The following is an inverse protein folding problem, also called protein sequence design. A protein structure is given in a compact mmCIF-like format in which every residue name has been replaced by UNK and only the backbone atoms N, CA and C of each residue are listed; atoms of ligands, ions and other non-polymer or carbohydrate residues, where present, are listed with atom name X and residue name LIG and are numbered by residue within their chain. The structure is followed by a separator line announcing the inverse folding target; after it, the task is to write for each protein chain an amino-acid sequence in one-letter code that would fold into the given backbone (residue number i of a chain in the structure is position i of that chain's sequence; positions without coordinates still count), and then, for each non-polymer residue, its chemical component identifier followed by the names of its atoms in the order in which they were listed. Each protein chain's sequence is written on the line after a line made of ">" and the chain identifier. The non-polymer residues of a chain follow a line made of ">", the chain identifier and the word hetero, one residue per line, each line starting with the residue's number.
data_IF_324873319926
#
_entry.id   IF_324873319926
#
_cell.length_a   1.000
_cell.length_b   1.000
_cell.length_c   1.000
_cell.angle_alpha   90.00
_cell.angle_beta   90.00
_cell.angle_gamma   90.00
#
_symmetry.space_group_name_H-M   'P 1'
#
loop_
_entity.id
_entity.type
_entity.pdbx_description
1 polymer ?
#
# COMPACT_ATOMS: atom_id res chain seq x y z
N UNK A 1 -11.91 23.49 -31.53
CA UNK A 1 -11.07 24.28 -31.38
C UNK A 1 -11.44 25.42 -31.79
N UNK A 2 -12.89 25.55 -32.79
CA UNK A 2 -13.24 26.32 -33.26
C UNK A 2 -14.03 27.26 -32.00
N UNK A 3 -14.66 26.31 -31.00
CA UNK A 3 -15.72 27.08 -30.37
C UNK A 3 -14.80 27.68 -29.29
N UNK A 4 -12.99 27.41 -29.37
CA UNK A 4 -12.33 28.20 -28.48
C UNK A 4 -11.55 29.58 -29.15
N UNK A 5 -11.26 29.72 -30.22
CA UNK A 5 -10.24 30.55 -30.43
C UNK A 5 -11.58 31.40 -31.57
N UNK A 6 -12.85 31.30 -31.29
CA UNK A 6 -14.00 31.98 -32.17
C UNK A 6 -13.67 32.59 -33.28
N UNK A 7 -12.40 32.58 -33.94
CA UNK A 7 -12.63 32.81 -35.22
C UNK A 7 -12.19 31.62 -36.39
N UNK A 8 -12.22 31.84 -38.05
CA UNK A 8 -11.74 30.86 -38.75
C UNK A 8 -10.84 29.97 -38.47
N UNK A 9 -10.92 28.59 -38.14
CA UNK A 9 -9.91 27.65 -38.06
C UNK A 9 -8.41 27.67 -39.35
N UNK A 10 -7.42 28.11 -39.33
CA UNK A 10 -6.61 27.77 -40.41
C UNK A 10 -5.97 26.49 -40.27
N UNK A 11 -6.48 26.04 -41.27
CA UNK A 11 -5.72 23.78 -41.69
C UNK A 11 -3.73 24.04 -41.25
N UNK A 12 -3.24 24.75 -41.40
CA UNK A 12 -1.80 24.94 -40.59
C UNK A 12 -1.64 25.26 -38.98
N UNK A 13 -2.99 25.94 -38.66
CA UNK A 13 -2.63 25.78 -36.77
C UNK A 13 -3.14 24.46 -36.90
N UNK A 14 -3.96 23.84 -37.19
CA UNK A 14 -4.28 22.40 -36.73
C UNK A 14 -3.70 21.23 -37.21
N UNK A 15 -2.56 21.67 -38.04
CA UNK A 15 -1.24 20.39 -38.29
C UNK A 15 -0.40 20.92 -37.15
N UNK A 16 -0.08 22.14 -36.10
CA UNK A 16 0.94 22.69 -36.03
C UNK A 16 0.26 22.01 -34.47
N UNK A 17 -0.75 22.37 -34.36
CA UNK A 17 -1.36 22.02 -32.87
C UNK A 17 -1.05 20.21 -32.39
N UNK A 18 -1.14 19.86 -33.79
CA UNK A 18 -1.27 18.42 -33.46
C UNK A 18 -0.38 17.80 -33.52
N UNK A 19 0.76 18.38 -34.35
CA UNK A 19 2.14 17.93 -34.20
C UNK A 19 2.87 18.48 -32.88
N UNK A 20 2.78 19.33 -31.97
CA UNK A 20 3.14 19.92 -31.11
C UNK A 20 2.65 19.18 -29.68
N UNK A 21 0.93 18.64 -29.72
CA UNK A 21 0.35 17.98 -28.78
C UNK A 21 0.76 16.25 -28.81
N UNK A 22 1.18 16.30 -29.92
CA UNK A 22 0.92 14.69 -30.20
C UNK A 22 -0.23 14.28 -30.64
N UNK A 23 -1.69 14.82 -30.94
CA UNK A 23 -2.58 14.49 -30.60
C UNK A 23 -3.51 14.57 -29.13
N UNK A 24 -2.94 14.83 -28.00
CA UNK A 24 -3.27 14.78 -26.54
C UNK A 24 -4.15 16.16 -26.42
N UNK A 25 -5.75 14.81 -25.85
CA UNK A 25 -6.41 16.10 -25.69
C UNK A 25 -6.01 17.48 -24.61
N UNK A 26 -5.48 16.66 -23.16
CA UNK A 26 -5.31 17.74 -22.34
C UNK A 26 -3.95 19.02 -23.02
N UNK A 27 -3.34 18.50 -23.70
CA UNK A 27 -2.11 19.37 -23.99
C UNK A 27 -2.84 20.30 -25.14
N UNK A 28 -3.53 19.60 -25.87
CA UNK A 28 -4.65 20.90 -26.75
C UNK A 28 -5.65 21.69 -26.05
N UNK A 29 -5.99 21.64 -25.18
CA UNK A 29 -7.34 22.09 -24.52
C UNK A 29 -5.79 23.31 -23.67
N UNK A 30 -5.28 22.55 -22.73
CA UNK A 30 -3.84 23.82 -21.60
C UNK A 30 -3.71 24.70 -22.78
N UNK A 31 -3.23 24.52 -24.19
CA UNK A 31 -2.75 25.20 -25.43
C UNK A 31 -4.15 26.18 -25.72
N UNK A 32 -4.79 26.03 -25.89
CA UNK A 32 -5.82 26.56 -26.62
C UNK A 32 -6.56 27.66 -25.43
N UNK A 33 -6.39 26.91 -23.83
CA UNK A 33 -6.75 27.95 -22.91
C UNK A 33 -5.73 29.11 -22.19
N UNK A 34 -4.55 28.66 -22.90
CA UNK A 34 -3.36 29.47 -22.39
C UNK A 34 -3.12 30.60 -23.51
N UNK A 35 -3.78 30.44 -24.67
CA UNK A 35 -4.03 31.80 -25.78
C UNK A 35 -4.75 32.90 -25.47
N UNK A 36 -4.58 33.77 -24.54
CA UNK A 36 -4.88 35.51 -24.56
C UNK A 36 -4.27 36.01 -25.52
N UNK A 37 -4.65 35.82 -26.72
CA UNK A 37 -4.21 36.97 -27.69
C UNK A 37 -2.70 37.70 -28.22
N UNK A 38 -1.76 37.31 -26.75
CA UNK A 38 -0.93 37.81 -27.14
C UNK A 38 0.67 36.91 -27.18
N UNK A 39 0.42 35.70 -26.70
CA UNK A 39 1.67 34.75 -26.80
C UNK A 39 1.82 34.11 -27.85
N UNK A 40 2.77 33.83 -28.69
CA UNK A 40 3.64 33.07 -29.53
C UNK A 40 3.48 31.44 -29.54
N UNK A 41 2.71 31.50 -30.24
CA UNK A 41 2.08 29.99 -30.58
C UNK A 41 3.06 29.01 -30.94
N UNK A 42 3.95 29.73 -31.63
CA UNK A 42 5.01 28.47 -31.74
C UNK A 42 6.13 28.32 -30.79
N UNK A 43 6.59 29.06 -29.88
CA UNK A 43 6.86 28.59 -28.67
C UNK A 43 6.68 27.94 -27.72
N UNK A 44 5.10 27.53 -27.83
CA UNK A 44 4.35 27.06 -26.72
C UNK A 44 4.15 25.57 -27.53
N UNK A 45 4.10 25.11 -28.37
CA UNK A 45 4.28 24.26 -28.97
C UNK A 45 5.68 23.18 -29.50
N UNK A 46 6.49 24.09 -28.82
CA UNK A 46 8.34 23.39 -28.69
C UNK A 46 7.90 23.30 -27.76
N UNK A 47 7.37 23.15 -26.28
CA UNK A 47 6.92 22.33 -25.38
C UNK A 47 5.56 22.89 -24.43
N UNK A 48 5.00 22.07 -24.89
CA UNK A 48 3.83 21.67 -24.54
C UNK A 48 3.96 21.31 -23.37
N UNK A 49 4.32 20.64 -22.51
CA UNK A 49 4.70 20.72 -21.03
C UNK A 49 4.93 21.82 -20.01
N UNK A 50 5.53 22.37 -20.70
CA UNK A 50 5.99 24.25 -20.06
C UNK A 50 4.64 25.09 -20.00
N UNK A 51 3.64 25.05 -20.68
CA UNK A 51 2.24 25.56 -20.18
C UNK A 51 2.01 24.85 -18.75
N UNK A 52 1.92 23.42 -18.40
CA UNK A 52 1.72 22.89 -16.95
C UNK A 52 2.90 23.25 -16.34
N UNK A 53 3.52 23.08 -16.43
CA UNK A 53 4.63 23.93 -15.25
C UNK A 53 4.46 24.99 -14.83
N UNK A 54 4.61 25.97 -16.12
CA UNK A 54 4.84 27.30 -15.24
C UNK A 54 3.37 27.59 -14.66
N UNK A 55 1.73 26.57 -14.79
CA UNK A 55 0.85 26.75 -14.05
C UNK A 55 1.14 26.10 -12.69
N UNK A 56 1.70 25.01 -12.37
CA UNK A 56 1.96 24.81 -10.88
C UNK A 56 3.42 25.71 -10.60
N UNK A 57 3.92 26.49 -11.04
CA UNK A 57 4.91 27.29 -10.80
C UNK A 57 4.04 28.78 -9.94
N UNK A 58 3.05 28.89 -10.66
CA UNK A 58 2.10 29.87 -10.16
C UNK A 58 1.85 29.44 -8.72
N UNK A 59 1.04 28.29 -8.50
CA UNK A 59 0.40 27.75 -7.68
C UNK A 59 0.76 28.40 -6.28
N UNK A 60 0.04 28.80 -5.50
CA UNK A 60 0.79 29.01 -4.05
C UNK A 60 1.28 27.43 -2.93
N UNK A 61 2.33 27.80 -2.08
CA UNK A 61 2.55 27.10 -1.66
C UNK A 61 1.46 25.95 -1.51
N UNK A 62 0.80 26.54 -0.45
CA UNK A 62 -0.47 25.98 0.13
C UNK A 62 -1.16 24.86 -0.94
N UNK A 63 -1.24 25.34 -1.65
CA UNK A 63 -1.80 24.70 -3.00
C UNK A 63 -1.06 23.44 -3.63
N UNK A 64 0.23 23.77 -3.33
CA UNK A 64 1.57 23.16 -4.02
C UNK A 64 1.37 21.71 -3.26
N UNK A 65 1.22 21.88 -1.48
CA UNK A 65 1.41 20.46 -1.10
C UNK A 65 -0.03 20.04 -0.73
N UNK A 66 -0.60 19.87 -1.74
CA UNK A 66 -1.68 19.74 -1.96
C UNK A 66 -1.51 18.50 -3.27
N UNK A 67 -1.05 19.03 -3.97
CA UNK A 67 -0.68 18.04 -5.15
C UNK A 67 -0.06 17.26 -5.10
N UNK A 68 1.09 17.53 -3.98
CA UNK A 68 2.22 16.67 -3.51
C UNK A 68 1.90 15.81 -2.66
N UNK A 69 1.00 15.77 -2.07
CA UNK A 69 0.28 15.06 -1.08
C UNK A 69 -0.69 13.74 -2.01
N UNK A 70 -1.02 14.21 -3.02
CA UNK A 70 -2.42 13.52 -3.75
C UNK A 70 -1.02 12.66 -4.69
N UNK A 71 -0.12 13.38 -5.28
CA UNK A 71 0.96 12.52 -5.87
C UNK A 71 1.29 10.50 -5.70
N UNK A 72 1.79 11.02 -4.83
CA UNK A 72 2.17 9.71 -4.11
C UNK A 72 0.91 8.83 -3.40
N UNK A 73 -0.32 8.65 -3.90
CA UNK A 73 -1.14 7.53 -4.15
C UNK A 73 -1.40 6.77 -4.95
N UNK A 74 -1.89 5.72 -5.30
CA UNK A 74 -1.42 5.18 -6.89
C UNK A 74 -2.76 5.80 -7.50
N UNK A 75 -4.16 6.25 -6.67
CA UNK A 75 -5.76 6.38 -6.95
C UNK A 75 -6.06 7.55 -6.37
N UNK A 76 -7.45 7.43 -5.99
CA UNK A 76 -7.47 8.63 -5.64
C UNK A 76 -7.40 8.66 -4.08
N UNK A 77 -7.46 10.10 -3.32
CA UNK A 77 -7.33 10.49 -1.94
C UNK A 77 -8.75 11.00 -1.36
N UNK A 78 -9.22 10.75 0.02
CA UNK A 78 -9.87 10.92 0.74
C UNK A 78 -9.55 12.39 1.18
N UNK A 79 -11.10 13.35 1.80
CA UNK A 79 -10.63 14.39 1.92
C UNK A 79 -9.83 14.20 3.28
N UNK A 80 -10.33 13.33 3.94
CA UNK A 80 -9.99 13.48 5.51
C UNK A 80 -8.46 12.54 5.99
N UNK A 81 -7.73 12.27 4.59
CA UNK A 81 -6.29 12.03 4.43
C UNK A 81 -5.99 13.44 4.52
N UNK A 82 -6.16 13.73 3.33
CA UNK A 82 -5.77 15.30 2.92
C UNK A 82 -5.66 16.37 4.51
N UNK A 83 -6.72 16.25 5.14
CA UNK A 83 -7.29 16.99 6.12
C UNK A 83 -6.24 17.04 7.58
N UNK A 84 -6.47 15.60 7.43
CA UNK A 84 -4.94 15.06 8.48
C UNK A 84 -3.40 15.37 8.03
N UNK A 85 -3.34 15.14 7.13
CA UNK A 85 -1.94 14.92 6.79
C UNK A 85 -1.17 16.63 6.52
N UNK A 86 -2.13 17.88 6.00
CA UNK A 86 -2.02 19.20 5.73
C UNK A 86 -2.09 20.11 7.04
N UNK A 87 -2.74 19.22 8.54
CA UNK A 87 -3.18 20.36 9.25
C UNK A 87 -3.89 21.77 9.08
N UNK A 88 -4.37 21.64 8.35
CA UNK A 88 -5.47 23.13 7.57
C UNK A 88 -6.46 22.88 8.16
N UNK A 89 -7.49 24.46 8.32
CA UNK A 89 -8.67 24.07 8.74
C UNK A 89 -9.76 23.62 7.15
N UNK A 90 -10.45 22.68 7.33
CA UNK A 90 -11.46 21.75 6.44
C UNK A 90 -11.55 23.00 5.61
N UNK A 91 -12.49 24.17 6.06
CA UNK A 91 -12.96 25.10 5.21
C UNK A 91 -11.57 25.92 3.92
N UNK A 92 -10.36 25.62 4.45
CA UNK A 92 -9.05 26.22 3.73
C UNK A 92 -8.94 25.70 3.18
N UNK A 93 -8.71 24.19 2.91
CA UNK A 93 -8.38 22.98 2.30
C UNK A 93 -9.52 22.82 0.97
N UNK A 94 -10.92 22.98 0.98
CA UNK A 94 -12.25 22.90 0.51
C UNK A 94 -11.65 23.91 -0.61
N UNK A 95 -11.35 24.93 -0.26
CA UNK A 95 -11.25 26.24 -1.08
C UNK A 95 -10.07 26.09 -2.61
N UNK A 96 -9.05 25.90 -1.44
CA UNK A 96 -7.80 25.30 -2.26
C UNK A 96 -8.06 23.97 -3.27
N UNK A 97 -8.57 22.94 -2.86
CA UNK A 97 -9.04 21.80 -3.64
C UNK A 97 -10.32 22.25 -5.24
N UNK A 98 -11.13 23.53 -4.37
CA UNK A 98 -11.94 23.82 -5.80
C UNK A 98 -11.12 24.60 -6.49
N UNK A 99 -9.99 25.63 -6.32
CA UNK A 99 -9.88 26.39 -7.10
C UNK A 99 -8.24 25.39 -7.93
N UNK A 100 -7.95 24.30 -7.31
CA UNK A 100 -6.72 23.29 -8.19
C UNK A 100 -7.86 22.42 -9.44
N UNK A 101 -9.24 22.11 -9.12
CA UNK A 101 -10.12 21.74 -9.84
C UNK A 101 -10.00 22.58 -11.24
N UNK A 102 -11.11 23.96 -10.57
CA UNK A 102 -10.79 25.25 -11.54
C UNK A 102 -9.35 24.89 -12.87
N UNK A 103 -8.60 24.75 -12.05
CA UNK A 103 -7.60 25.46 -13.11
C UNK A 103 -7.31 23.76 -13.77
N UNK A 104 -8.39 22.48 -13.26
CA UNK A 104 -7.91 21.36 -14.28
C UNK A 104 -6.85 20.63 -13.88
N UNK A 105 -6.16 20.96 -12.59
CA UNK A 105 -5.57 20.13 -12.24
C UNK A 105 -6.16 18.83 -10.77
N UNK A 106 -6.83 19.05 -10.57
CA UNK A 106 -7.70 17.86 -10.17
C UNK A 106 -9.21 17.45 -10.19
N UNK A 107 -9.70 16.12 -10.08
CA UNK A 107 -10.79 16.02 -10.19
C UNK A 107 -11.75 15.59 -9.14
N UNK A 108 -12.89 15.76 -8.95
CA UNK A 108 -13.09 15.18 -7.86
C UNK A 108 -14.26 14.51 -7.59
N UNK A 109 -14.16 13.65 -6.61
CA UNK A 109 -15.48 12.15 -6.98
C UNK A 109 -15.99 12.10 -5.64
N UNK A 110 -17.53 12.14 -5.43
CA UNK A 110 -18.48 11.83 -4.36
C UNK A 110 -18.96 10.27 -4.72
N UNK A 111 -17.56 8.85 -3.56
CA UNK A 111 -18.36 7.96 -3.90
C UNK A 111 -19.00 7.42 -2.65
N UNK A 112 -20.14 6.76 -2.04
CA UNK A 112 -20.72 6.46 -1.09
C UNK A 112 -20.52 7.55 0.38
N UNK A 113 -20.73 8.84 -0.44
CA UNK A 113 -20.73 9.62 0.77
C UNK A 113 -19.75 10.43 1.15
N UNK A 114 -18.67 9.79 0.87
CA UNK A 114 -16.46 10.21 0.86
C UNK A 114 -16.23 11.53 -0.23
N UNK A 115 -15.91 12.33 -0.04
CA UNK A 115 -15.32 13.18 -0.53
C UNK A 115 -13.53 13.11 -1.43
N UNK A 116 -13.52 12.27 -2.41
CA UNK A 116 -12.32 12.20 -2.78
C UNK A 116 -11.51 12.93 -3.89
N UNK A 117 -10.16 13.12 -3.97
CA UNK A 117 -9.81 13.54 -5.26
C UNK A 117 -8.43 13.17 -6.02
N UNK A 118 -8.54 13.15 -6.92
CA UNK A 118 -7.36 12.74 -7.56
C UNK A 118 -7.15 13.43 -8.75
N UNK A 119 -5.53 13.65 -9.79
CA UNK A 119 -5.15 14.35 -10.36
C UNK A 119 -6.22 14.20 -11.79
N UNK A 120 -6.58 15.32 -12.53
CA UNK A 120 -7.63 15.28 -13.53
C UNK A 120 -6.91 14.35 -14.70
N UNK A 121 -5.56 14.06 -14.84
CA UNK A 121 -4.77 13.53 -15.79
C UNK A 121 -3.48 12.77 -15.40
N UNK A 122 -2.89 11.70 -15.66
CA UNK A 122 -1.87 11.14 -14.96
C UNK A 122 -0.43 11.61 -15.25
N UNK A 123 -0.68 12.19 -16.55
CA UNK A 123 0.74 13.37 -17.54
C UNK A 123 0.76 14.62 -16.08
N UNK A 124 -0.21 15.31 -15.42
CA UNK A 124 0.05 16.18 -14.38
C UNK A 124 0.52 15.65 -13.28
N UNK A 125 -0.04 14.84 -12.61
CA UNK A 125 0.80 13.39 -11.91
C UNK A 125 2.29 13.47 -11.84
N UNK A 126 2.73 13.12 -12.48
CA UNK A 126 3.66 12.51 -13.59
C UNK A 126 4.84 13.91 -13.16
N UNK A 127 4.02 15.03 -14.10
CA UNK A 127 4.88 15.80 -14.00
C UNK A 127 5.46 16.91 -12.33
N UNK A 128 4.35 16.57 -11.60
CA UNK A 128 4.51 17.12 -10.15
C UNK A 128 5.17 16.08 -9.76
N UNK A 129 5.66 14.60 -9.69
CA UNK A 129 6.24 13.96 -9.21
C UNK A 129 7.67 13.99 -9.48
N UNK A 130 7.98 14.84 -10.38
CA UNK A 130 9.51 14.60 -11.54
C UNK A 130 10.31 16.26 -10.66
N UNK A 131 9.05 17.08 -10.02
CA UNK A 131 9.47 18.08 -9.70
C UNK A 131 9.45 18.10 -7.87
N UNK A 132 9.30 17.29 -7.67
CA UNK A 132 9.57 16.64 -6.22
C UNK A 132 11.13 16.09 -5.77
N UNK A 133 11.65 16.72 -4.75
CA UNK A 133 13.01 16.14 -4.59
C UNK A 133 12.64 14.72 -3.87
N UNK A 134 13.56 14.09 -4.24
CA UNK A 134 13.46 12.01 -3.41
C UNK A 134 13.46 12.54 -1.93
N UNK A 135 14.20 13.70 -1.03
CA UNK A 135 13.58 13.81 0.62
C UNK A 135 12.47 14.00 0.81
N UNK A 136 11.51 15.20 -0.12
CA UNK A 136 10.67 15.27 0.12
C UNK A 136 9.71 14.32 0.05
N UNK A 137 9.19 13.17 -1.47
CA UNK A 137 8.53 11.96 -1.65
C UNK A 137 8.52 11.03 -0.17
N UNK A 138 9.89 10.91 0.29
CA UNK A 138 10.28 10.15 1.51
C UNK A 138 9.61 10.41 2.65
N UNK A 139 9.61 12.20 3.05
CA UNK A 139 9.10 12.40 4.27
C UNK A 139 7.08 12.42 4.16
N UNK A 140 6.77 12.08 3.02
CA UNK A 140 5.53 12.56 2.44
C UNK A 140 4.68 10.48 2.94
N UNK A 141 5.55 10.03 1.98
CA UNK A 141 5.14 8.75 2.46
C UNK A 141 5.35 8.26 3.80
N UNK A 142 6.68 8.52 4.69
CA UNK A 142 6.52 8.19 6.10
C UNK A 142 5.24 8.59 6.70
N UNK A 143 4.95 9.88 6.38
CA UNK A 143 3.61 10.54 6.71
C UNK A 143 2.16 9.93 6.62
N UNK A 144 2.01 9.38 5.56
CA UNK A 144 0.69 8.91 5.04
C UNK A 144 0.98 7.59 5.42
N UNK A 145 2.12 6.96 5.56
CA UNK A 145 1.75 5.69 5.88
C UNK A 145 1.96 5.64 8.03
N UNK A 146 2.01 6.57 8.47
CA UNK A 146 2.21 6.40 10.11
C UNK A 146 0.40 7.34 10.27
N UNK A 147 -0.10 7.57 9.32
CA UNK A 147 -1.63 8.05 9.50
C UNK A 147 -2.62 6.56 9.08
N UNK A 148 -1.93 6.28 7.86
CA UNK A 148 -2.79 4.97 7.78
C UNK A 148 -2.43 4.10 8.93
N UNK A 149 -1.53 3.65 9.39
CA UNK A 149 -0.87 2.93 10.54
C UNK A 149 -2.28 3.04 12.07
N UNK A 150 -2.52 4.80 12.45
CA UNK A 150 -2.74 5.36 13.23
C UNK A 150 -4.46 4.72 13.21
N UNK A 151 -5.25 4.82 11.97
CA UNK A 151 -6.70 4.84 11.37
C UNK A 151 -6.89 3.22 11.20
N UNK A 152 -6.01 2.32 11.22
CA UNK A 152 -6.05 0.82 11.09
C UNK A 152 -7.08 0.27 11.61
N UNK A 153 -8.61 0.12 11.22
CA UNK A 153 -9.58 -0.24 12.18
C UNK A 153 -9.93 -1.82 11.76
N UNK A 154 -9.68 -1.68 10.50
CA UNK A 154 -9.54 -3.64 9.76
C UNK A 154 -8.65 -4.00 9.18
N UNK A 155 -7.96 -5.25 9.21
CA UNK A 155 -6.87 -6.02 9.40
C UNK A 155 -7.32 -6.25 7.94
N UNK A 156 -6.76 -5.90 6.74
CA UNK A 156 -6.87 -6.61 5.09
C UNK A 156 -5.42 -6.87 4.76
N UNK A 157 -5.47 -7.72 3.98
CA UNK A 157 -4.19 -7.88 3.11
C UNK A 157 -3.59 -5.97 2.00
N UNK A 158 -5.06 -5.85 1.77
CA UNK A 158 -5.08 -4.40 0.96
C UNK A 158 -4.29 -3.45 1.80
N UNK A 159 -4.86 -3.15 2.98
CA UNK A 159 -4.30 -2.26 3.91
C UNK A 159 -2.70 -2.43 4.52
N UNK A 160 -2.28 -4.11 4.49
CA UNK A 160 -0.79 -3.98 4.40
C UNK A 160 0.14 -3.86 3.37
N UNK A 161 -0.49 -4.32 2.22
CA UNK A 161 0.02 -3.72 0.96
C UNK A 161 0.29 -2.16 0.92
N UNK A 162 -0.51 -1.46 1.57
CA UNK A 162 -0.48 -0.07 1.11
C UNK A 162 0.45 0.46 2.13
N UNK A 163 0.32 -0.17 3.31
CA UNK A 163 1.38 0.11 4.66
C UNK A 163 2.94 -0.21 3.84
N UNK A 164 3.45 -1.75 3.33
CA UNK A 164 4.52 -1.80 2.70
C UNK A 164 4.86 -0.62 2.11
N UNK A 165 4.35 -0.41 0.80
CA UNK A 165 4.30 0.16 -0.21
C UNK A 165 4.38 2.12 0.60
N UNK A 166 4.11 2.25 1.43
CA UNK A 166 4.61 3.76 1.74
C UNK A 166 5.52 3.88 2.78
N UNK A 167 5.54 2.96 3.71
CA UNK A 167 6.96 1.94 4.24
C UNK A 167 7.90 1.91 3.65
N UNK A 168 7.90 1.31 2.51
CA UNK A 168 9.13 0.93 1.81
C UNK A 168 9.81 2.47 1.25
N UNK A 169 8.76 2.81 0.07
CA UNK A 169 9.08 4.39 -0.31
C UNK A 169 9.75 5.45 0.08
N UNK A 170 8.88 5.51 2.10
CA UNK A 170 9.53 6.49 2.87
C UNK A 170 11.21 6.07 3.27
N UNK A 171 11.28 5.01 3.15
CA UNK A 171 12.38 4.21 3.86
C UNK A 171 13.16 3.78 5.01
N UNK A 172 10.92 3.47 6.15
CA UNK A 172 11.13 2.71 7.17
C UNK A 172 11.24 1.05 6.79
N UNK A 173 12.48 0.54 6.09
CA UNK A 173 12.46 -0.63 6.19
C UNK A 173 12.16 -1.98 7.05
N UNK A 174 12.24 -1.39 8.03
CA UNK A 174 11.73 -1.84 9.29
C UNK A 174 10.33 -2.15 9.33
N UNK A 175 9.75 -0.75 9.04
CA UNK A 175 8.13 -1.44 9.15
C UNK A 175 7.64 -1.66 8.26
N UNK A 176 8.16 -1.36 6.79
CA UNK A 176 7.48 -2.14 5.88
C UNK A 176 8.04 -3.95 5.61
N UNK A 177 9.50 -4.40 6.50
CA UNK A 177 9.41 -5.95 6.82
C UNK A 177 8.57 -6.17 7.67
N UNK A 178 8.17 -5.61 8.68
CA UNK A 178 7.15 -5.93 9.58
C UNK A 178 5.79 -6.31 8.87
N UNK A 179 5.36 -5.12 8.61
CA UNK A 179 3.97 -5.67 7.77
C UNK A 179 3.64 -6.41 6.30
N UNK A 180 5.07 -6.51 5.75
CA UNK A 180 5.52 -8.10 5.04
C UNK A 180 5.04 -9.36 5.76
N UNK A 181 5.40 -9.68 7.15
CA UNK A 181 5.24 -10.52 7.78
C UNK A 181 3.83 -10.43 8.14
N UNK A 182 3.42 -9.54 8.43
CA UNK A 182 1.69 -9.52 8.90
C UNK A 182 0.65 -10.00 7.75
N UNK A 183 1.23 -9.04 6.54
CA UNK A 183 0.29 -9.90 5.18
C UNK A 183 0.58 -11.06 5.12
N UNK A 184 1.41 -11.68 5.33
CA UNK A 184 1.76 -13.25 4.82
C UNK A 184 1.39 -14.12 5.90
N UNK A 185 1.18 -13.48 7.43
CA UNK A 185 0.31 -14.72 8.27
C UNK A 185 -0.93 -14.50 7.86
N UNK A 186 -1.74 -12.49 7.43
CA UNK A 186 -3.24 -12.90 7.12
C UNK A 186 -3.39 -13.97 5.82
N UNK A 187 -2.40 -13.82 4.83
CA UNK A 187 -2.66 -14.62 3.70
C UNK A 187 -2.85 -16.06 4.19
N UNK A 188 -1.73 -16.47 5.10
CA UNK A 188 -1.62 -17.93 5.35
C UNK A 188 -3.12 -18.28 6.49
N UNK A 189 -3.75 -17.38 7.12
CA UNK A 189 -4.75 -17.30 7.84
C UNK A 189 -6.17 -17.93 6.94
N UNK A 190 -5.82 -16.92 5.66
CA UNK A 190 -7.01 -16.75 4.77
C UNK A 190 -7.28 -18.34 3.72
N UNK A 191 -6.13 -18.67 3.26
CA UNK A 191 -5.45 -20.03 2.76
C UNK A 191 -5.20 -21.03 3.10
N UNK A 192 -4.18 -21.42 4.02
CA UNK A 192 -3.70 -22.35 4.57
C UNK A 192 -4.43 -23.11 6.01
N UNK A 193 -5.67 -23.03 6.16
CA UNK A 193 -6.95 -23.38 6.82
C UNK A 193 -7.80 -25.06 6.99
N UNK A 194 -8.03 -25.85 7.72
CA UNK A 194 -8.73 -26.44 7.41
C UNK A 194 -9.50 -26.35 6.65
N UNK A 195 -9.87 -25.09 6.33
CA UNK A 195 -11.51 -24.29 5.70
C UNK A 195 -11.25 -23.03 5.49
N UNK A 196 -10.17 -22.99 4.38
CA UNK A 196 -9.99 -21.94 3.48
C UNK A 196 -11.21 -21.31 3.04
N UNK A 197 -11.16 -19.57 3.81
CA UNK A 197 -11.94 -18.82 3.20
C UNK A 197 -11.59 -17.92 2.04
N UNK A 198 -10.55 -18.66 1.62
CA UNK A 198 -9.96 -17.46 -0.09
C UNK A 198 -9.47 -18.70 -1.06
N UNK A 199 -9.78 -18.85 -2.01
CA UNK A 199 -8.88 -19.46 -2.92
C UNK A 199 -7.39 -19.23 -2.86
N UNK A 200 -6.05 -19.95 -3.01
CA UNK A 200 -4.62 -19.59 -3.27
C UNK A 200 -4.56 -19.14 -4.44
N UNK A 201 -4.06 -17.56 -4.63
CA UNK A 201 -3.82 -17.27 -5.96
C UNK A 201 -4.71 -16.03 -6.20
N UNK A 202 -5.90 -15.76 -5.51
CA UNK A 202 -6.44 -13.94 -5.39
C UNK A 202 -4.84 -12.91 -4.98
N UNK A 203 -5.13 -11.91 -6.58
CA UNK A 203 -4.14 -10.76 -6.55
C UNK A 203 -4.11 -9.99 -5.09
N UNK A 204 -2.27 -10.66 -4.91
CA UNK A 204 -1.60 -9.73 -3.19
C UNK A 204 -0.33 -10.01 -3.77
N UNK A 205 0.52 -8.83 -2.78
CA UNK A 205 2.22 -9.00 -3.19
C UNK A 205 2.86 -10.51 -2.48
N UNK A 206 1.34 -11.26 -2.08
CA UNK A 206 2.34 -12.41 -1.84
C UNK A 206 2.64 -13.30 -3.19
N UNK A 207 3.68 -13.72 -3.06
CA UNK A 207 4.19 -14.69 -4.29
C UNK A 207 3.28 -16.01 -4.69
N UNK A 208 3.03 -16.39 -5.97
CA UNK A 208 2.67 -17.75 -6.26
C UNK A 208 3.05 -18.97 -5.41
N UNK A 209 2.51 -19.77 -5.17
CA UNK A 209 2.60 -21.10 -4.50
C UNK A 209 4.37 -22.06 -4.43
N UNK A 210 4.40 -21.93 -6.20
CA UNK A 210 5.91 -22.41 -6.25
C UNK A 210 7.24 -21.71 -5.68
N UNK A 211 6.84 -20.20 -5.61
CA UNK A 211 8.01 -19.48 -4.84
C UNK A 211 7.94 -18.92 -3.27
N UNK A 212 7.21 -19.74 -3.16
CA UNK A 212 6.82 -19.14 -1.16
C UNK A 212 7.61 -19.77 -0.72
N UNK A 213 8.31 -20.97 -0.51
CA UNK A 213 9.65 -21.09 0.45
C UNK A 213 10.71 -20.31 0.22
N UNK A 214 11.20 -19.82 -0.79
CA UNK A 214 11.93 -18.36 -1.24
C UNK A 214 11.47 -18.03 -0.60
N UNK A 215 10.37 -16.75 -0.52
CA UNK A 215 9.79 -15.85 0.22
C UNK A 215 10.30 -15.93 2.08
N UNK A 216 10.06 -17.43 2.52
CA UNK A 216 9.98 -17.64 3.62
C UNK A 216 11.83 -17.42 4.23
N UNK A 217 12.06 -18.10 3.40
CA UNK A 217 13.68 -17.91 3.54
C UNK A 217 14.56 -16.35 3.15
N UNK A 218 13.51 -16.06 2.30
CA UNK A 218 13.58 -14.23 1.97
C UNK A 218 13.96 -13.34 3.61
N UNK A 219 12.44 -13.56 4.05
CA UNK A 219 12.08 -12.99 5.30
C UNK A 219 12.79 -13.40 6.62
N UNK A 220 13.39 -14.69 6.37
CA UNK A 220 14.30 -14.85 7.70
C UNK A 220 15.47 -14.65 7.59
N UNK A 221 16.00 -14.36 6.39
CA UNK A 221 17.64 -13.66 6.16
C UNK A 221 17.30 -11.85 6.74
N UNK A 222 16.43 -11.38 5.98
CA UNK A 222 16.01 -10.13 6.72
C UNK A 222 15.85 -10.10 7.93
N UNK A 223 15.09 -11.09 8.43
CA UNK A 223 14.96 -11.21 10.10
C UNK A 223 16.52 -10.95 11.05
N UNK A 224 16.92 -11.97 10.36
CA UNK A 224 18.72 -12.04 10.73
C UNK A 224 19.28 -10.74 10.56
N UNK A 225 19.24 -10.12 9.57
CA UNK A 225 19.97 -8.91 9.30
C UNK A 225 19.53 -7.69 9.85
N UNK A 226 17.84 -7.43 10.70
CA UNK A 226 17.31 -6.62 11.39
C UNK A 226 18.13 -6.91 12.98
N UNK A 227 18.14 -8.20 13.44
CA UNK A 227 18.80 -8.83 14.76
C UNK A 227 20.09 -8.31 14.96
N UNK A 228 21.01 -8.59 13.85
CA UNK A 228 22.77 -8.09 14.04
C UNK A 228 23.02 -6.10 13.85
N UNK A 229 21.22 -5.42 13.14
CA UNK A 229 22.06 -4.23 13.17
C UNK A 229 21.21 -3.25 14.57
N UNK A 230 21.47 -3.88 15.65
CA UNK A 230 20.93 -3.32 16.75
C UNK A 230 20.12 -2.39 16.98
N UNK A 231 19.32 -1.91 16.01
CA UNK A 231 18.64 -0.54 16.08
C UNK A 231 17.22 -0.84 16.33
N UNK A 232 16.81 -1.96 16.61
CA UNK A 232 15.14 -2.53 16.92
C UNK A 232 15.02 -3.18 18.38
N UNK A 233 13.96 -3.28 18.87
CA UNK A 233 13.87 -3.88 20.30
C UNK A 233 13.91 -5.41 19.94
N UNK A 234 14.68 -6.25 20.67
CA UNK A 234 15.08 -7.43 20.88
C UNK A 234 13.81 -7.94 20.92
N UNK A 235 12.45 -7.44 21.69
CA UNK A 235 11.20 -8.09 21.89
C UNK A 235 10.23 -8.04 20.48
N UNK A 236 10.51 -7.05 19.94
CA UNK A 236 9.52 -6.75 18.53
C UNK A 236 9.89 -7.79 17.80
N UNK A 237 11.37 -8.00 17.62
CA UNK A 237 11.88 -9.09 16.69
C UNK A 237 11.15 -10.69 17.25
N UNK A 238 11.14 -10.83 18.21
CA UNK A 238 11.13 -12.33 18.75
C UNK A 238 9.79 -12.22 18.58
N UNK A 239 8.65 -11.22 18.80
CA UNK A 239 7.28 -11.21 18.21
C UNK A 239 7.40 -11.34 16.58
N UNK A 240 7.69 -11.08 15.57
CA UNK A 240 7.64 -11.06 14.75
C UNK A 240 8.44 -12.50 13.84
N UNK A 241 9.43 -13.18 14.52
CA UNK A 241 9.84 -14.59 14.48
C UNK A 241 8.85 -15.37 14.82
N UNK A 242 8.50 -14.94 16.04
CA UNK A 242 7.13 -16.18 15.88
C UNK A 242 5.66 -15.99 14.71
N UNK A 243 5.55 -15.12 14.06
CA UNK A 243 4.50 -14.68 13.29
C UNK A 243 5.03 -15.53 12.27
N UNK A 244 6.03 -14.99 11.65
CA UNK A 244 6.68 -15.70 10.92
C UNK A 244 6.81 -17.58 10.67
N UNK A 245 7.44 -18.12 11.24
CA UNK A 245 7.22 -19.34 11.80
C UNK A 245 6.20 -19.61 11.75
N UNK A 246 5.07 -19.33 12.54
CA UNK A 246 3.67 -19.50 11.91
C UNK A 246 3.30 -19.81 11.43
N UNK A 247 3.57 -18.86 10.13
CA UNK A 247 2.84 -18.57 9.13
C UNK A 247 3.64 -19.75 7.87
N UNK A 248 4.98 -19.96 8.30
CA UNK A 248 5.34 -20.98 7.63
C UNK A 248 4.71 -22.23 7.53
N UNK A 249 5.07 -22.78 9.12
CA UNK A 249 4.58 -23.98 9.99
C UNK A 249 3.04 -24.41 8.92
N UNK A 250 2.44 -23.53 8.72
CA UNK A 250 0.71 -23.49 8.11
C UNK A 250 0.92 -24.02 6.48
N UNK A 251 1.96 -23.09 5.93
CA UNK A 251 2.11 -23.55 4.53
C UNK A 251 2.67 -25.07 4.33
N UNK A 252 3.36 -25.31 5.30
CA UNK A 252 4.11 -26.75 5.08
C UNK A 252 3.23 -27.72 5.44
N UNK A 253 2.44 -27.39 6.49
CA UNK A 253 1.33 -28.68 7.10
C UNK A 253 0.39 -28.88 5.38
N UNK A 254 -0.30 -27.31 4.98
CA UNK A 254 -1.24 -27.50 4.24
C UNK A 254 -0.74 -28.67 2.84
N UNK A 255 0.31 -27.97 2.11
CA UNK A 255 1.16 -28.34 1.07
C UNK A 255 1.73 -30.00 1.84
N UNK A 256 1.72 -30.71 2.63
CA UNK A 256 1.98 -32.00 2.74
C UNK A 256 3.39 -32.11 3.53
N UNK A 257 4.42 -30.99 3.08
CA UNK A 257 5.99 -30.66 3.39
C UNK A 257 5.58 -30.50 5.27
N UNK A 258 5.36 -32.40 5.61
CA UNK A 258 5.12 -32.01 7.26
C UNK A 258 6.04 -32.09 7.79
N UNK A 259 7.65 -32.83 7.54
CA UNK A 259 8.67 -33.03 8.11
C UNK A 259 9.09 -31.64 8.58
N UNK A 260 8.98 -30.64 7.79
CA UNK A 260 9.31 -28.95 8.20
C UNK A 260 8.47 -28.36 8.86
N UNK A 261 7.22 -28.20 8.95
CA UNK A 261 6.12 -28.18 9.26
C UNK A 261 5.94 -28.40 11.05
N UNK A 262 6.53 -29.87 11.23
CA UNK A 262 6.51 -29.79 12.67
C UNK A 262 7.43 -29.44 12.99
N UNK A 263 8.61 -29.34 12.61
CA UNK A 263 9.88 -28.81 13.05
C UNK A 263 9.47 -27.67 13.46
N UNK A 264 8.55 -26.58 12.09
CA UNK A 264 8.71 -25.57 12.72
C UNK A 264 7.38 -25.35 14.06
N UNK A 265 6.58 -26.06 14.31
CA UNK A 265 5.86 -26.06 15.00
C UNK A 265 5.94 -26.10 16.36
N UNK A 266 7.50 -27.17 16.40
CA UNK A 266 7.96 -27.41 18.03
C UNK A 266 9.00 -26.55 18.16
N UNK A 267 9.72 -26.03 17.10
CA UNK A 267 10.51 -24.85 17.58
C UNK A 267 9.18 -23.33 18.18
N UNK A 268 8.02 -22.80 17.86
CA UNK A 268 7.30 -22.19 18.31
C UNK A 268 6.85 -22.57 19.51
N UNK A 269 6.14 -24.04 19.71
CA UNK A 269 6.23 -24.58 21.24
C UNK A 269 7.17 -23.87 22.66
N UNK A 270 8.84 -24.20 22.07
CA UNK A 270 9.91 -23.32 22.87
C UNK A 270 9.89 -22.31 23.13
N UNK A 271 9.75 -21.80 22.06
CA UNK A 271 9.67 -20.14 21.63
C UNK A 271 8.50 -19.42 22.78
N UNK A 272 7.13 -19.88 22.46
CA UNK A 272 6.09 -19.66 23.06
C UNK A 272 5.69 -19.66 24.69
N UNK A 273 6.55 -20.90 25.35
CA UNK A 273 6.72 -21.32 26.56
C UNK A 273 7.46 -20.23 27.08
N UNK A 274 8.47 -19.56 26.50
CA UNK A 274 9.80 -18.81 26.86
C UNK A 274 9.05 -17.62 27.40
N UNK A 275 7.66 -17.08 26.26
CA UNK A 275 6.90 -15.52 25.75
C UNK A 275 6.31 -15.38 26.67
N UNK A 276 5.72 -16.87 27.00
CA UNK A 276 4.20 -16.63 27.84
C UNK A 276 3.21 -16.30 27.44
N UNK A 277 2.87 -16.67 25.64
CA UNK A 277 1.95 -16.09 24.86
C UNK A 277 0.37 -17.62 24.58
N UNK A 278 -0.40 -17.62 25.04
CA UNK A 278 -1.18 -18.50 25.52
C UNK A 278 -2.06 -18.68 24.34
N UNK A 279 -2.26 -17.55 23.53
CA UNK A 279 -2.87 -17.37 22.26
C UNK A 279 -2.49 -18.24 21.31
N UNK A 280 -1.02 -17.84 21.28
CA UNK A 280 -0.44 -18.43 20.04
C UNK A 280 -0.06 -19.88 20.55
N UNK A 281 0.07 -20.16 21.68
CA UNK A 281 0.32 -21.79 21.72
C UNK A 281 -1.20 -22.08 21.76
N UNK A 282 -2.25 -21.85 22.02
CA UNK A 282 -3.50 -22.64 21.46
C UNK A 282 -3.35 -22.80 20.01
N UNK A 283 -3.34 -21.42 19.32
CA UNK A 283 -3.10 -21.48 17.76
C UNK A 283 -1.85 -22.73 17.17
N UNK A 284 -0.84 -22.90 17.84
CA UNK A 284 0.60 -24.18 17.32
C UNK A 284 -0.19 -25.24 17.94
N UNK A 285 -1.52 -25.35 18.86
CA UNK A 285 -1.27 -27.18 19.11
C UNK A 285 -2.99 -26.89 17.87
N UNK A 286 -3.96 -26.39 17.55
CA UNK A 286 -4.86 -26.59 16.61
C UNK A 286 -3.92 -26.88 15.44
N UNK A 287 -2.69 -26.22 14.74
CA UNK A 287 -1.81 -26.89 13.40
C UNK A 287 -1.78 -28.29 13.59
N UNK A 288 -1.52 -28.65 14.78
CA UNK A 288 -1.03 -30.23 14.87
C UNK A 288 -2.20 -30.71 14.82
N UNK A 289 -2.97 -30.39 15.44
CA UNK A 289 -4.68 -31.19 14.89
C UNK A 289 -4.99 -31.00 13.69
N UNK A 290 -4.40 -30.11 12.87
CA UNK A 290 -4.80 -30.18 11.48
C UNK A 290 -3.98 -30.87 10.88
N UNK A 291 -2.68 -31.27 10.98
CA UNK A 291 -1.92 -32.44 10.61
C UNK A 291 -2.35 -33.75 10.96
N UNK A 292 -3.01 -33.71 12.39
CA UNK A 292 -3.30 -34.91 12.64
C UNK A 292 -4.59 -35.18 11.62
N UNK A 293 -5.43 -34.56 11.53
CA UNK A 293 -6.44 -34.91 10.31
C UNK A 293 -5.94 -35.26 8.92
N UNK A 294 -5.06 -35.06 8.73
CA UNK A 294 -4.57 -34.53 7.06
C UNK A 294 -3.70 -36.03 6.92
N UNK A 295 -2.91 -36.71 8.15
CA UNK A 295 -2.94 -37.97 8.36
C UNK A 295 -3.37 -39.38 8.80
N UNK A 296 -4.72 -38.45 9.35
CA UNK A 296 -5.49 -39.59 9.90
C UNK A 296 -5.09 -39.83 10.69
N UNK A 297 -4.58 -39.70 12.01
CA UNK A 297 -3.54 -39.53 13.10
C UNK A 297 -4.47 -39.41 14.23
N UNK A 298 -5.02 -40.05 14.88
CA UNK A 298 -6.08 -39.72 16.02
C UNK A 298 -5.49 -39.37 17.23
N UNK A 299 -3.96 -39.95 17.42
CA UNK A 299 -3.78 -40.09 18.55
C UNK A 299 -2.64 -38.94 19.07
N UNK A 300 -2.52 -38.03 17.97
CA UNK A 300 -2.02 -36.59 17.83
C UNK A 300 -2.65 -35.91 17.64
N UNK A 301 -4.39 -35.88 16.95
CA UNK A 301 -5.63 -34.65 17.46
C UNK A 301 -5.58 -34.80 19.08
N UNK A 302 -6.09 -36.19 19.90
CA UNK A 302 -6.47 -36.11 20.85
C UNK A 302 -5.93 -35.21 21.82
N UNK A 303 -3.69 -35.43 21.47
CA UNK A 303 -3.22 -35.12 22.54
C UNK A 303 -2.90 -33.80 22.50
N UNK A 304 -2.93 -33.08 21.27
CA UNK A 304 -2.96 -31.71 21.10
C UNK A 304 -4.42 -31.19 21.28
N UNK A 305 -5.32 -31.77 21.16
CA UNK A 305 -6.55 -30.90 22.00
C UNK A 305 -6.89 -30.84 23.33
N UNK A 306 -6.23 -32.13 24.31
CA UNK A 306 -6.16 -32.21 25.30
C UNK A 306 -5.16 -30.75 25.99
N UNK A 307 -4.08 -30.83 25.09
CA UNK A 307 -3.15 -29.71 25.85
C UNK A 307 -4.03 -28.26 25.58
N UNK A 308 -4.50 -27.88 24.36
CA UNK A 308 -4.64 -26.75 23.89
C UNK A 308 -6.07 -26.45 25.08
N UNK A 309 -6.92 -27.50 25.65
CA UNK A 309 -8.11 -27.08 26.20
C UNK A 309 -7.12 -26.95 27.73
N UNK A 310 -6.25 -27.60 28.20
CA UNK A 310 -5.68 -27.42 29.32
C UNK A 310 -4.79 -25.61 29.66
N UNK A 311 -4.91 -25.08 28.57
CA UNK A 311 -4.19 -23.89 28.30
C UNK A 311 -5.38 -22.69 28.27
N UNK A 312 -6.52 -23.15 27.90
CA UNK A 312 -7.81 -22.89 27.75
C UNK A 312 -8.79 -22.67 29.51
N UNK A 313 -7.60 -23.30 30.67
CA UNK A 313 -8.45 -23.03 31.93
C UNK A 313 -9.90 -23.87 31.57
N UNK A 314 -10.25 -23.92 33.39
CA UNK A 314 -11.77 -24.67 33.39
C UNK A 314 -12.62 -23.95 33.29
N UNK A 315 -12.74 -22.73 32.77
CA UNK A 315 -13.65 -21.58 32.43
C UNK A 315 -14.59 -21.79 30.93
N UNK A 316 -14.39 -22.66 30.47
CA UNK A 316 -15.12 -23.10 29.16
C UNK A 316 -15.99 -24.58 29.29
N UNK A 317 -16.80 -24.84 30.51
CA UNK A 317 -17.64 -25.75 30.53
C UNK A 317 -18.50 -25.06 31.02
#
# INVERSE_FOLDING_TARGET
>A
IECYLKEGVYPELVEQLYQGTGGNPLLLVQLLTSLDGSQDITKLLQDPYSIITRRLSSLSPEARQILDVISIFAGKVSFDILTSLLTKDALELIYLCEHLKQYGLLSESSDSGTLEYSFAHDQIKSIVISQQTEARRRILHLRVAQYLETQQQDTTLQSYETLIYHFSAGGNRFKAFKYRILSLNLYAELCYELLPTLEAGVDSEVPAEDNMLNFFDELEHDLTTFRSSAFESSQDLDKLEIVLLYAESRYCIHNGIYEKGCALLDRLLQRENALHDTAMLIKTHLQYIYYGVQIYRTDIIEQHLQLGMTLLGDDVC
#
